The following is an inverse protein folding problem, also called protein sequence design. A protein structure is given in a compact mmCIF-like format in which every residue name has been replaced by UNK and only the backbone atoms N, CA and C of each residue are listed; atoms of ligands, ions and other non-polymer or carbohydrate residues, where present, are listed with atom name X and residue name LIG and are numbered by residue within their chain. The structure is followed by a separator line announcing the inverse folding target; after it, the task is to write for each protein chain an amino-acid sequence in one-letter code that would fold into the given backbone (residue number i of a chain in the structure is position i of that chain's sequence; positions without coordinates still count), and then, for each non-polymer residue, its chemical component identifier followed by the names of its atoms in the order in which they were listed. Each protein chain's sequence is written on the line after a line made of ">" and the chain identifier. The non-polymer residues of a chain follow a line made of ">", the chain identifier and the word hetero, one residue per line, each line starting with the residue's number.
data_IF_596964538865
#
_entry.id   IF_596964538865
#
_cell.length_a   1.000
_cell.length_b   1.000
_cell.length_c   1.000
_cell.angle_alpha   90.00
_cell.angle_beta   90.00
_cell.angle_gamma   90.00
#
_symmetry.space_group_name_H-M   'P 1'
#
loop_
_entity.id
_entity.type
_entity.pdbx_description
1 polymer ?
#
# COMPACT_ATOMS: atom_id res chain seq x y z
N UNK A 1 30.95 47.87 -1.45
CA UNK A 1 30.60 46.60 -2.52
C UNK A 1 29.65 45.88 -1.81
N UNK A 2 28.40 46.08 -2.60
CA UNK A 2 27.41 45.35 -1.97
C UNK A 2 26.86 44.22 -2.35
N UNK A 3 26.51 43.14 -1.56
CA UNK A 3 26.81 41.20 -2.05
C UNK A 3 25.37 41.63 -2.66
N UNK A 4 25.16 41.18 -3.85
CA UNK A 4 23.77 40.70 -4.41
C UNK A 4 23.07 40.26 -3.73
N UNK A 5 21.85 40.50 -3.12
CA UNK A 5 21.14 39.61 -3.17
C UNK A 5 20.75 38.02 -3.89
N UNK A 6 20.69 37.58 -2.71
CA UNK A 6 20.72 36.01 -2.59
C UNK A 6 19.71 35.62 -3.64
N UNK A 7 19.88 35.15 -4.91
CA UNK A 7 18.59 34.06 -5.75
C UNK A 7 18.69 33.18 -4.99
N UNK A 8 17.48 33.18 -4.97
CA UNK A 8 16.18 31.81 -4.05
C UNK A 8 16.71 30.54 -4.59
N UNK A 9 17.56 30.33 -3.93
CA UNK A 9 18.15 28.65 -3.90
C UNK A 9 16.72 27.79 -3.96
N UNK A 10 15.71 27.30 -4.79
CA UNK A 10 14.65 26.37 -4.01
C UNK A 10 14.82 25.39 -4.17
N UNK A 11 14.68 24.54 -3.24
CA UNK A 11 15.23 23.37 -2.66
C UNK A 11 15.18 22.40 -3.97
N UNK A 12 16.11 21.15 -4.43
CA UNK A 12 15.74 20.26 -5.31
C UNK A 12 14.43 19.57 -5.24
N UNK A 13 13.83 19.26 -6.16
CA UNK A 13 12.37 18.46 -5.81
C UNK A 13 12.58 17.49 -4.95
N UNK A 14 13.60 16.37 -5.16
CA UNK A 14 13.69 15.30 -4.24
C UNK A 14 13.45 15.86 -2.75
N UNK A 15 14.06 17.06 -2.61
CA UNK A 15 14.28 17.27 -0.87
C UNK A 15 12.73 17.72 -0.49
N UNK A 16 11.99 17.51 -1.37
CA UNK A 16 10.38 18.55 -0.92
C UNK A 16 9.13 17.32 -1.39
N UNK A 17 9.59 16.24 -1.72
CA UNK A 17 8.69 15.42 -2.24
C UNK A 17 8.27 14.64 -0.54
N UNK A 18 6.91 14.55 -0.36
CA UNK A 18 6.50 14.11 0.77
C UNK A 18 5.86 12.61 0.20
N UNK A 19 5.24 12.58 -0.60
CA UNK A 19 4.17 11.75 -1.27
C UNK A 19 4.15 11.23 -2.33
N UNK A 20 4.75 10.16 -2.72
CA UNK A 20 4.99 9.39 -4.06
C UNK A 20 4.14 8.37 -4.46
N UNK A 21 3.32 8.55 -5.93
CA UNK A 21 2.88 7.01 -6.02
C UNK A 21 3.62 7.08 -7.80
N UNK A 22 3.87 5.68 -8.13
CA UNK A 22 4.43 4.84 -8.68
C UNK A 22 3.63 3.67 -9.43
N UNK A 23 3.04 4.16 -10.04
CA UNK A 23 2.25 3.11 -11.13
C UNK A 23 0.93 3.76 -11.65
N UNK A 24 0.33 3.20 -12.30
CA UNK A 24 -1.39 3.75 -12.92
C UNK A 24 -1.86 4.49 -11.90
N UNK A 25 -2.86 5.11 -12.36
CA UNK A 25 -4.13 5.57 -11.47
C UNK A 25 -5.20 4.70 -11.91
N UNK A 26 -5.21 4.75 -12.84
CA UNK A 26 -6.40 3.71 -13.12
C UNK A 26 -6.49 2.46 -13.54
N UNK A 27 -7.17 1.03 -13.72
CA UNK A 27 -6.99 -0.04 -14.35
C UNK A 27 -7.39 0.17 -15.82
N UNK A 28 -7.79 0.90 -16.79
CA UNK A 28 -8.15 1.45 -17.88
C UNK A 28 -7.09 2.06 -18.34
N UNK A 29 -6.34 2.37 -17.55
CA UNK A 29 -4.97 3.25 -18.24
C UNK A 29 -3.56 2.61 -17.64
N UNK A 30 -3.69 1.45 -17.74
CA UNK A 30 -2.32 0.63 -17.49
C UNK A 30 -1.45 1.01 -18.20
N UNK A 31 -1.67 0.77 -19.60
CA UNK A 31 -0.78 1.09 -20.98
C UNK A 31 0.15 -0.02 -20.97
N UNK A 32 1.41 0.24 -20.45
CA UNK A 32 2.70 -0.21 -20.70
C UNK A 32 2.89 -0.46 -19.19
N UNK A 33 2.27 -0.63 -17.99
CA UNK A 33 2.25 -0.61 -17.18
C UNK A 33 1.10 -1.64 -16.19
N UNK A 34 0.91 -2.22 -17.31
CA UNK A 34 0.34 -3.37 -17.17
C UNK A 34 0.50 -4.89 -16.22
N UNK A 35 0.07 -5.33 -15.34
CA UNK A 35 0.62 -6.35 -14.05
C UNK A 35 1.83 -7.28 -14.88
N UNK A 36 3.07 -7.66 -14.63
CA UNK A 36 4.39 -8.38 -15.01
C UNK A 36 4.98 -8.09 -16.17
N UNK A 37 4.75 -6.35 -15.94
CA UNK A 37 5.34 -5.82 -17.52
C UNK A 37 7.09 -5.72 -17.07
N UNK A 38 7.71 -5.71 -17.84
CA UNK A 38 9.37 -5.92 -18.01
C UNK A 38 9.50 -3.71 -18.25
N UNK A 39 8.60 -3.16 -18.63
CA UNK A 39 8.94 -2.03 -19.23
C UNK A 39 8.88 -0.82 -18.02
N UNK A 40 8.92 -1.63 -16.77
CA UNK A 40 9.18 -0.51 -15.71
C UNK A 40 10.52 0.05 -15.12
N UNK A 41 10.59 1.16 -15.39
CA UNK A 41 12.00 2.15 -15.51
C UNK A 41 12.78 1.85 -14.06
N UNK A 42 12.93 0.67 -13.68
CA UNK A 42 13.41 0.09 -12.25
C UNK A 42 14.62 1.19 -11.41
N UNK A 43 15.89 1.50 -12.98
CA UNK A 43 17.20 2.33 -12.58
C UNK A 43 16.94 3.67 -12.05
N UNK A 44 15.12 4.12 -12.90
CA UNK A 44 15.15 5.60 -12.53
C UNK A 44 14.77 5.54 -11.39
N UNK A 45 13.01 4.33 -11.09
CA UNK A 45 12.89 4.99 -9.56
C UNK A 45 13.54 4.90 -8.65
N UNK A 46 14.37 3.51 -8.67
CA UNK A 46 15.60 3.80 -7.90
C UNK A 46 16.48 4.83 -7.36
N UNK A 47 16.64 5.15 -8.43
CA UNK A 47 17.29 7.11 -8.44
C UNK A 47 16.68 7.83 -7.36
N UNK A 48 15.40 7.89 -8.35
CA UNK A 48 14.26 8.53 -7.05
C UNK A 48 14.22 8.22 -5.83
N UNK A 49 13.78 6.98 -5.57
CA UNK A 49 13.63 6.78 -3.76
C UNK A 49 15.05 7.50 -3.08
N UNK A 50 16.32 6.92 -3.48
CA UNK A 50 17.58 7.30 -3.45
C UNK A 50 17.59 8.93 -3.29
N UNK A 51 16.79 9.39 -3.58
CA UNK A 51 17.13 11.00 -3.61
C UNK A 51 15.84 11.76 -3.18
N UNK A 52 14.66 11.19 -2.52
CA UNK A 52 14.08 11.30 -1.88
C UNK A 52 13.63 11.10 -0.62
N UNK A 53 14.87 11.52 0.37
CA UNK A 53 15.08 11.65 1.72
C UNK A 53 13.87 12.24 2.17
N UNK A 54 12.98 13.08 2.01
CA UNK A 54 12.11 13.38 2.87
C UNK A 54 10.59 13.21 2.61
N UNK A 55 10.81 11.09 1.65
CA UNK A 55 9.58 10.46 1.45
C UNK A 55 8.98 10.23 2.71
N UNK A 56 7.50 10.55 2.50
CA UNK A 56 6.90 9.94 4.00
C UNK A 56 5.73 8.39 3.50
N UNK A 57 5.02 8.91 2.37
CA UNK A 57 4.14 8.21 1.76
C UNK A 57 4.63 7.65 0.73
N UNK A 58 4.25 5.94 0.58
CA UNK A 58 5.15 6.08 -0.85
C UNK A 58 4.02 4.47 -1.16
N UNK A 59 3.64 4.59 -2.44
CA UNK A 59 2.60 3.91 -3.19
C UNK A 59 3.25 2.93 -4.67
N UNK A 60 3.98 1.89 -4.37
CA UNK A 60 4.47 1.28 -6.11
C UNK A 60 2.91 -0.05 -6.54
N UNK A 61 3.12 0.80 -7.52
CA UNK A 61 1.34 0.10 -8.03
C UNK A 61 2.07 -0.93 -9.49
N UNK A 62 1.80 -1.92 -9.29
CA UNK A 62 1.86 -3.08 -10.76
C UNK A 62 3.08 -3.34 -10.86
N UNK A 63 4.40 -3.57 -9.49
CA UNK A 63 5.74 -3.54 -9.91
C UNK A 63 5.63 -5.13 -10.02
N UNK A 64 6.39 -5.83 -11.26
CA UNK A 64 6.95 -7.50 -11.42
C UNK A 64 7.28 -7.99 -10.01
N UNK A 65 6.78 -8.97 -9.11
CA UNK A 65 7.32 -9.46 -8.11
C UNK A 65 9.02 -9.34 -7.95
N UNK A 66 9.15 -10.20 -9.04
CA UNK A 66 10.73 -10.12 -9.55
C UNK A 66 11.81 -8.87 -9.24
N UNK A 67 11.21 -7.77 -9.47
CA UNK A 67 11.85 -6.35 -9.22
C UNK A 67 11.91 -5.80 -8.09
N UNK A 68 10.76 -6.39 -7.00
CA UNK A 68 10.58 -5.69 -5.54
C UNK A 68 12.15 -5.41 -5.01
N UNK A 69 12.90 -6.49 -5.14
CA UNK A 69 14.05 -6.64 -4.31
C UNK A 69 15.37 -5.79 -4.80
N UNK A 70 15.01 -5.10 -5.97
CA UNK A 70 15.93 -3.91 -6.44
C UNK A 70 15.13 -2.51 -5.80
N UNK A 71 13.88 -2.26 -4.98
CA UNK A 71 13.82 -0.92 -4.49
C UNK A 71 13.60 -0.81 -3.10
N UNK A 72 12.98 -2.42 -2.68
CA UNK A 72 13.48 -2.85 -1.01
C UNK A 72 14.21 -2.23 -0.74
N UNK A 73 15.47 -2.23 -1.24
CA UNK A 73 16.39 -2.34 0.25
C UNK A 73 17.35 -0.68 0.04
N UNK A 74 16.50 0.25 -0.50
CA UNK A 74 16.49 2.02 -0.80
C UNK A 74 15.38 2.82 -0.82
N UNK A 75 14.76 2.12 -0.30
CA UNK A 75 13.13 2.57 0.46
C UNK A 75 13.92 3.98 1.46
N UNK A 76 13.58 4.69 1.40
CA UNK A 76 13.71 6.04 2.40
C UNK A 76 13.46 5.67 4.17
N UNK A 77 14.62 5.63 4.49
CA UNK A 77 14.10 5.14 6.13
C UNK A 77 12.88 6.01 7.13
N UNK A 78 12.88 7.34 6.35
CA UNK A 78 11.69 7.79 7.23
C UNK A 78 10.13 7.59 6.62
N UNK A 79 9.82 6.44 6.05
CA UNK A 79 8.44 6.42 5.29
C UNK A 79 7.68 5.67 6.11
N UNK A 80 6.58 6.43 6.45
CA UNK A 80 5.52 6.47 7.41
C UNK A 80 4.30 5.42 6.88
N UNK A 81 4.46 5.74 5.55
CA UNK A 81 2.84 4.55 4.86
C UNK A 81 3.55 4.12 3.76
N UNK A 82 3.35 2.91 3.50
CA UNK A 82 3.64 2.01 2.13
C UNK A 82 2.42 1.29 1.49
N UNK A 83 2.06 1.61 0.32
CA UNK A 83 1.40 0.70 -0.20
C UNK A 83 1.90 -0.14 -1.70
N UNK A 84 1.45 -1.01 -1.89
CA UNK A 84 2.35 -2.33 -2.73
C UNK A 84 0.76 -2.65 -3.19
N UNK A 85 1.23 -3.36 -4.58
CA UNK A 85 0.27 -4.06 -5.14
C UNK A 85 -0.72 -3.45 -6.52
N UNK A 86 -1.71 -4.28 -7.00
CA UNK A 86 -1.73 -5.77 -7.16
C UNK A 86 -0.39 -6.53 -7.11
N UNK A 87 -0.14 -7.93 -6.45
CA UNK A 87 0.71 -8.48 -6.68
C UNK A 87 2.07 -8.10 -6.49
N UNK A 88 2.49 -7.76 -5.27
CA UNK A 88 4.14 -7.73 -5.35
C UNK A 88 4.83 -8.43 -4.96
N UNK A 89 6.17 -8.64 -5.00
CA UNK A 89 7.17 -9.76 -4.43
C UNK A 89 6.69 -9.60 -2.62
N UNK A 90 7.61 -11.12 -2.02
CA UNK A 90 7.82 -11.09 -0.71
C UNK A 90 8.25 -9.97 -0.09
N UNK A 91 7.62 -9.13 0.91
CA UNK A 91 8.17 -8.66 1.84
C UNK A 91 8.87 -8.72 3.01
N UNK A 92 10.47 -8.78 3.08
CA UNK A 92 11.06 -9.25 4.29
C UNK A 92 10.98 -7.99 4.89
N UNK A 93 10.21 -7.98 6.36
CA UNK A 93 9.60 -6.67 7.12
C UNK A 93 11.27 -6.14 7.68
N UNK A 94 11.80 -7.44 7.78
CA UNK A 94 13.47 -7.31 8.65
C UNK A 94 14.61 -6.55 8.16
N UNK A 95 14.25 -6.14 6.40
CA UNK A 95 14.98 -5.72 5.89
C UNK A 95 14.69 -4.67 5.00
N UNK A 96 13.99 -4.26 5.38
CA UNK A 96 13.20 -2.71 4.73
C UNK A 96 13.69 -1.96 5.35
N UNK A 97 14.60 -0.57 5.10
CA UNK A 97 15.51 0.43 5.81
C UNK A 97 14.20 1.37 6.62
N UNK A 98 12.64 1.49 6.12
CA UNK A 98 11.56 2.27 7.15
C UNK A 98 11.28 1.27 7.76
N UNK A 99 11.33 0.76 8.49
CA UNK A 99 10.46 -0.35 9.37
C UNK A 99 10.22 0.24 10.97
N UNK A 100 11.31 1.03 11.05
CA UNK A 100 11.42 1.45 12.52
C UNK A 100 10.31 2.77 11.92
N UNK A 101 9.87 3.39 11.07
CA UNK A 101 9.85 4.20 11.05
C UNK A 101 7.97 3.92 10.42
N UNK A 102 7.34 3.16 10.12
CA UNK A 102 6.05 2.62 9.26
C UNK A 102 5.26 2.55 10.38
N UNK A 103 4.30 3.62 10.03
CA UNK A 103 3.01 2.57 10.89
C UNK A 103 1.73 2.42 10.26
N UNK A 104 2.01 2.65 8.79
CA UNK A 104 0.90 1.89 8.33
C UNK A 104 1.61 0.76 6.87
N UNK A 105 0.54 0.15 6.07
CA UNK A 105 1.24 -0.96 5.39
C UNK A 105 -0.09 -1.40 4.64
N UNK A 106 -0.22 -0.95 3.71
CA UNK A 106 -1.81 -0.99 2.57
C UNK A 106 -0.86 -2.22 1.77
N UNK A 107 -1.49 -3.48 1.49
CA UNK A 107 -1.35 -4.42 0.30
C UNK A 107 -2.67 -4.63 -0.61
N UNK A 108 -2.36 -4.51 -2.22
CA UNK A 108 -3.54 -4.70 -2.08
C UNK A 108 -3.24 -5.67 -3.46
N UNK A 109 -4.47 -6.85 -3.87
CA UNK A 109 -4.68 -8.19 -4.46
C UNK A 109 -3.39 -9.06 -4.31
N UNK A 110 -2.40 -8.95 -3.19
CA UNK A 110 -1.50 -9.81 -2.82
C UNK A 110 -1.23 -10.95 -2.44
N UNK A 111 -1.17 -11.65 -2.85
CA UNK A 111 -0.76 -13.52 -1.64
C UNK A 111 0.66 -13.10 -1.11
N UNK A 112 -0.06 -12.68 0.28
CA UNK A 112 1.11 -13.03 1.49
C UNK A 112 0.93 -13.86 2.31
N UNK A 113 2.35 -14.35 2.45
CA UNK A 113 2.26 -15.84 3.34
C UNK A 113 1.94 -15.30 5.08
N UNK A 114 1.39 -16.13 5.53
CA UNK A 114 1.21 -15.96 7.46
C UNK A 114 2.21 -15.37 8.09
N UNK A 115 3.63 -16.51 8.06
CA UNK A 115 4.79 -15.41 8.48
C UNK A 115 5.44 -14.22 8.34
N UNK A 116 4.82 -13.59 6.65
CA UNK A 116 5.57 -12.22 6.62
C UNK A 116 4.39 -11.54 7.30
N UNK A 117 3.07 -11.63 7.10
CA UNK A 117 1.96 -10.91 7.32
C UNK A 117 1.96 -11.03 9.13
N UNK A 118 2.44 -11.80 10.04
CA UNK A 118 2.71 -11.87 11.52
C UNK A 118 3.85 -11.06 11.37
N UNK A 119 5.09 -10.76 10.48
CA UNK A 119 6.48 -9.86 11.25
C UNK A 119 5.41 -8.55 10.82
N UNK A 120 4.96 -8.47 9.87
CA UNK A 120 4.12 -6.88 9.35
C UNK A 120 3.60 -6.33 10.91
N UNK A 121 2.69 -7.50 11.62
CA UNK A 121 1.46 -6.76 12.71
C UNK A 121 1.93 -6.99 13.96
N UNK A 122 2.92 -7.76 14.09
CA UNK A 122 3.57 -7.68 15.28
C UNK A 122 4.82 -6.96 15.00
N UNK A 123 5.41 -5.66 14.57
CA UNK A 123 6.16 -4.78 14.36
C UNK A 123 5.64 -3.82 15.51
N UNK A 124 6.68 -3.39 16.12
CA UNK A 124 5.96 -2.20 17.17
C UNK A 124 5.31 -1.17 16.72
N UNK A 125 6.25 -0.76 15.61
CA UNK A 125 5.86 0.45 15.13
C UNK A 125 4.47 0.51 14.37
N UNK A 126 3.99 -0.49 13.65
CA UNK A 126 2.75 -0.65 13.04
C UNK A 126 1.60 -0.45 13.66
N UNK A 127 1.07 0.69 13.16
CA UNK A 127 -0.71 0.98 14.02
C UNK A 127 -1.90 0.38 13.02
N UNK A 128 -1.85 0.42 11.30
CA UNK A 128 -2.63 0.21 10.30
C UNK A 128 -2.21 -1.09 9.74
N UNK A 129 -2.96 -1.77 9.26
CA UNK A 129 -2.13 -2.55 7.94
C UNK A 129 -3.80 -2.87 7.33
N UNK A 130 -3.73 -2.46 5.54
CA UNK A 130 -5.24 -2.45 5.45
C UNK A 130 -4.76 -3.67 4.27
N UNK A 131 -5.57 -4.53 4.01
CA UNK A 131 -5.97 -5.55 3.03
C UNK A 131 -6.51 -5.46 2.39
N UNK A 132 -6.31 -4.79 1.05
CA UNK A 132 -7.03 -4.25 -0.35
C UNK A 132 -7.54 -5.62 -1.14
N UNK A 133 -8.39 -5.84 -1.63
CA UNK A 133 -9.10 -6.64 -2.53
C UNK A 133 -10.05 -6.18 -3.44
N UNK A 134 -9.40 -6.30 -4.77
CA UNK A 134 -10.45 -5.63 -5.84
C UNK A 134 -11.56 -6.52 -6.39
N UNK A 135 -11.54 -7.55 -5.28
CA UNK A 135 -12.11 -8.35 -6.23
C UNK A 135 -12.85 -9.51 -4.52
N UNK A 136 -14.30 -9.78 -4.24
CA UNK A 136 -14.65 -10.57 -3.31
C UNK A 136 -14.11 -11.85 -3.32
N UNK A 137 -13.96 -13.09 -4.81
CA UNK A 137 -13.66 -14.08 -4.71
C UNK A 137 -12.28 -14.85 -4.14
N UNK A 138 -11.32 -13.78 -3.36
CA UNK A 138 -9.79 -13.77 -3.07
C UNK A 138 -9.73 -13.13 -1.26
N UNK A 139 -11.24 -12.54 -1.06
CA UNK A 139 -11.49 -12.10 0.21
C UNK A 139 -11.14 -13.30 1.18
N UNK A 140 -11.21 -14.32 1.76
CA UNK A 140 -10.89 -15.71 2.16
C UNK A 140 -9.22 -15.47 2.88
N UNK A 141 -8.38 -14.92 1.73
CA UNK A 141 -7.09 -15.12 2.69
C UNK A 141 -7.12 -14.17 3.47
N UNK A 142 -8.01 -12.98 3.33
CA UNK A 142 -7.52 -11.64 4.50
C UNK A 142 -7.89 -12.62 6.14
N UNK A 143 -8.78 -13.75 5.96
CA UNK A 143 -10.30 -13.99 6.75
C UNK A 143 -9.47 -15.47 7.66
N UNK A 144 -8.55 -16.31 6.87
CA UNK A 144 -7.44 -17.24 6.93
C UNK A 144 -6.86 -17.15 7.83
N UNK A 145 -6.20 -15.41 8.15
CA UNK A 145 -5.19 -14.60 8.26
C UNK A 145 -5.22 -14.11 9.75
N UNK A 146 -6.63 -13.95 9.96
CA UNK A 146 -6.83 -13.28 10.97
C UNK A 146 -5.91 -13.70 12.44
N UNK A 147 -5.71 -14.91 12.91
CA UNK A 147 -4.78 -15.65 13.80
C UNK A 147 -3.85 -14.56 13.73
N UNK A 148 -3.04 -14.08 12.63
CA UNK A 148 -1.91 -13.27 12.73
C UNK A 148 -1.95 -11.93 13.37
N UNK A 149 -3.46 -11.99 13.61
CA UNK A 149 -3.10 -10.28 14.68
C UNK A 149 -3.28 -10.82 16.03
N UNK A 150 -3.32 -12.07 16.31
CA UNK A 150 -3.97 -11.91 18.30
C UNK A 150 -2.42 -12.10 18.91
N UNK A 151 -0.96 -11.87 18.12
CA UNK A 151 0.12 -11.92 18.84
C UNK A 151 0.87 -10.42 18.87
N UNK A 152 -0.27 -9.26 17.86
CA UNK A 152 0.24 -8.00 17.84
C UNK A 152 -0.01 -7.11 18.86
N UNK A 153 0.79 -6.82 19.96
CA UNK A 153 0.78 -5.34 20.69
C UNK A 153 0.64 -4.24 20.37
N UNK A 154 1.19 -3.86 19.34
CA UNK A 154 1.10 -2.36 18.56
C UNK A 154 0.05 -2.13 17.70
N UNK A 155 -0.43 -3.12 16.79
CA UNK A 155 -1.68 -2.77 15.70
C UNK A 155 -2.57 -2.92 16.47
N UNK A 156 -3.68 -1.51 16.37
CA UNK A 156 -4.51 -0.64 16.34
C UNK A 156 -5.79 -1.31 15.65
N UNK A 157 -5.18 -1.30 14.21
CA UNK A 157 -6.50 -1.96 13.24
C UNK A 157 -6.06 -2.75 12.04
N UNK A 158 -6.17 -3.93 11.71
CA UNK A 158 -6.32 -4.42 10.70
C UNK A 158 -7.77 -4.40 9.62
N UNK A 159 -7.48 -3.30 8.89
CA UNK A 159 -8.61 -3.26 7.71
C UNK A 159 -8.51 -4.28 6.21
N UNK A 160 -9.98 -4.87 6.42
CA UNK A 160 -9.83 -5.89 5.73
C UNK A 160 -11.29 -5.26 4.81
N UNK A 161 -10.46 -5.23 3.03
CA UNK A 161 -11.57 -3.84 2.26
C UNK A 161 -11.73 -5.05 0.76
N UNK A 162 -13.21 -5.06 1.04
CA UNK A 162 -13.55 -5.94 -0.14
C UNK A 162 -14.24 -5.04 -1.15
N UNK A 163 -13.99 -4.92 -2.30
CA UNK A 163 -14.10 -4.44 -3.44
C UNK A 163 -15.21 -5.29 -4.20
N UNK A 164 -16.71 -5.09 -4.96
CA UNK A 164 -17.22 -5.81 -5.58
C UNK A 164 -17.88 -4.87 -6.66
N UNK A 165 -18.75 -5.01 -7.57
CA UNK A 165 -19.86 -4.17 -8.56
C UNK A 165 -20.02 -2.98 -7.46
N UNK A 166 -20.80 -2.96 -6.34
CA UNK A 166 -21.37 -2.55 -5.58
C UNK A 166 -21.55 -2.39 -4.16
N UNK A 167 -21.10 -1.19 -3.27
CA UNK A 167 -20.67 -1.24 -2.20
C UNK A 167 -21.80 -2.39 -1.20
N UNK A 168 -22.79 -2.41 -1.64
CA UNK A 168 -24.52 -3.16 -0.50
C UNK A 168 -23.50 -5.05 -1.34
N UNK A 169 -23.28 -4.99 -2.41
CA UNK A 169 -22.57 -6.15 -2.96
C UNK A 169 -21.26 -6.82 -1.87
N UNK A 170 -20.39 -5.90 -1.63
CA UNK A 170 -19.14 -6.08 -0.86
C UNK A 170 -19.60 -6.20 0.58
N UNK A 171 -20.49 -5.45 0.76
CA UNK A 171 -21.16 -5.49 2.35
C UNK A 171 -21.23 -7.13 2.58
N UNK A 172 -22.21 -7.28 1.91
CA UNK A 172 -22.91 -9.03 2.14
C UNK A 172 -21.60 -9.99 2.15
N UNK A 173 -20.48 -9.48 1.17
CA UNK A 173 -19.57 -10.70 1.14
C UNK A 173 -18.71 -10.46 2.40
N UNK A 174 -18.70 -9.74 2.88
CA UNK A 174 -18.24 -9.36 4.28
C UNK A 174 -18.76 -10.31 5.51
N UNK A 175 -19.85 -9.75 5.01
CA UNK A 175 -20.76 -10.01 6.35
C UNK A 175 -21.08 -11.65 6.04
N UNK A 176 -20.91 -12.31 4.94
CA UNK A 176 -21.02 -13.99 5.06
C UNK A 176 -19.49 -14.24 5.77
N UNK A 177 -18.39 -13.68 5.33
CA UNK A 177 -16.91 -13.59 6.25
C UNK A 177 -16.73 -13.97 7.74
N UNK A 178 -17.78 -12.40 8.26
CA UNK A 178 -18.03 -12.38 9.68
C UNK A 178 -18.47 -13.33 10.42
N UNK A 179 -19.60 -13.60 9.87
CA UNK A 179 -20.58 -15.27 10.39
C UNK A 179 -19.84 -16.66 10.84
N UNK A 180 -19.13 -16.58 9.50
CA UNK A 180 -17.71 -18.24 9.56
C UNK A 180 -16.51 -17.75 10.75
N UNK A 181 -15.59 -16.53 10.23
CA UNK A 181 -14.59 -16.49 11.02
C UNK A 181 -14.67 -15.19 12.31
N UNK A 182 -15.94 -14.78 12.74
CA UNK A 182 -16.07 -13.84 13.70
C UNK A 182 -14.51 -13.12 13.59
N UNK A 183 -14.09 -12.55 13.12
CA UNK A 183 -12.96 -11.44 13.50
C UNK A 183 -13.31 -10.43 14.81
N UNK A 184 -12.52 -9.90 15.80
CA UNK A 184 -12.50 -9.37 16.74
C UNK A 184 -12.60 -8.02 16.03
N UNK A 185 -14.32 -7.30 16.68
CA UNK A 185 -14.63 -6.07 15.95
C UNK A 185 -13.37 -4.70 16.81
N UNK A 186 -12.87 -5.00 17.29
CA UNK A 186 -12.18 -4.13 18.08
C UNK A 186 -11.39 -3.52 17.36
N UNK A 187 -10.38 -4.91 17.09
CA UNK A 187 -9.33 -4.64 16.04
C UNK A 187 -9.20 -5.11 14.74
N UNK A 188 -10.27 -5.64 13.99
CA UNK A 188 -10.53 -5.94 12.64
C UNK A 188 -11.77 -5.36 12.05
N UNK A 189 -11.54 -4.18 11.00
CA UNK A 189 -12.26 -3.56 10.34
C UNK A 189 -12.73 -3.67 8.74
N UNK A 190 -14.04 -4.28 8.72
CA UNK A 190 -14.62 -4.74 7.96
C UNK A 190 -15.26 -3.13 6.37
N UNK A 191 -14.62 -3.41 5.34
CA UNK A 191 -14.53 -1.96 4.44
C UNK A 191 -15.07 -2.48 3.31
N UNK A 192 -16.42 -2.68 2.83
CA UNK A 192 -17.18 -2.53 1.69
C UNK A 192 -16.88 -1.17 0.93
N UNK A 193 -16.18 -1.91 -0.60
CA UNK A 193 -15.89 -0.63 -1.48
C UNK A 193 -16.76 -1.45 -2.93
N UNK A 194 -16.99 -0.37 -3.32
CA UNK A 194 -17.53 -0.80 -5.14
C UNK A 194 -15.98 -0.52 -5.76
N UNK A 195 -15.66 -1.67 -6.52
CA UNK A 195 -14.60 -1.07 -7.70
C UNK A 195 -14.84 -0.73 -8.72
N UNK A 196 -16.07 -0.36 -9.33
CA UNK A 196 -16.99 0.59 -10.10
C UNK A 196 -16.61 2.19 -10.14
N UNK A 197 -15.71 2.75 -11.63
CA UNK A 197 -16.13 4.36 -11.42
C UNK A 197 -15.76 4.18 -13.05
N UNK A 198 -16.49 5.39 -13.22
CA UNK A 198 -17.19 5.94 -14.27
C UNK A 198 -17.76 4.90 -15.29
N UNK A 199 -18.69 3.82 -14.66
CA UNK A 199 -19.42 2.94 -15.08
C UNK A 199 -18.20 1.84 -15.62
N UNK A 200 -16.98 1.95 -15.11
CA UNK A 200 -15.99 0.83 -15.61
C UNK A 200 -15.75 0.29 -14.30
N UNK A 201 -15.32 -0.97 -14.15
CA UNK A 201 -14.19 -1.97 -13.55
C UNK A 201 -12.63 -1.25 -13.59
N UNK A 202 -12.84 -0.55 -12.34
CA UNK A 202 -11.76 0.35 -11.98
C UNK A 202 -11.32 0.22 -10.55
N UNK A 203 -10.88 -1.18 -10.13
CA UNK A 203 -10.22 -1.44 -8.56
C UNK A 203 -8.92 -0.34 -8.32
N UNK A 204 -7.97 0.22 -9.57
CA UNK A 204 -6.68 1.19 -9.12
C UNK A 204 -7.26 2.70 -9.21
N UNK A 205 -8.29 3.10 -9.43
CA UNK A 205 -8.98 4.51 -9.32
C UNK A 205 -9.10 4.43 -7.68
N UNK A 206 -10.03 3.04 -7.35
CA UNK A 206 -10.34 3.26 -5.88
C UNK A 206 -9.55 3.17 -5.43
N UNK A 207 -8.57 2.62 -5.59
CA UNK A 207 -7.30 2.61 -4.52
C UNK A 207 -6.77 3.78 -4.26
N UNK A 208 -6.21 4.32 -5.80
CA UNK A 208 -5.62 5.40 -5.87
C UNK A 208 -6.49 6.98 -4.95
N UNK A 209 -7.81 7.06 -5.60
CA UNK A 209 -8.24 7.93 -4.32
C UNK A 209 -8.21 7.83 -2.92
N UNK A 210 -8.67 6.77 -2.56
CA UNK A 210 -8.51 6.14 -0.94
C UNK A 210 -6.90 6.47 -0.51
N UNK A 211 -5.77 6.18 -1.31
CA UNK A 211 -4.12 6.32 -0.78
C UNK A 211 -4.22 7.86 -0.70
N UNK A 212 -4.34 8.46 -1.93
CA UNK A 212 -4.72 10.27 -2.04
C UNK A 212 -5.46 11.02 -0.74
N UNK A 213 -6.73 10.38 -0.31
CA UNK A 213 -7.33 11.13 1.15
C UNK A 213 -6.02 10.69 1.79
N UNK A 214 -5.81 9.12 1.99
CA UNK A 214 -4.99 8.90 3.30
C UNK A 214 -3.16 9.83 3.06
N UNK A 215 -2.78 10.34 1.99
CA UNK A 215 -1.26 10.96 1.91
C UNK A 215 -1.68 12.32 2.14
N UNK A 216 -3.13 12.52 2.39
CA UNK A 216 -3.04 13.80 2.52
C UNK A 216 -3.02 14.28 4.51
N UNK A 217 -3.64 13.55 4.81
CA UNK A 217 -3.97 13.30 6.57
C UNK A 217 -2.18 13.17 7.26
N UNK A 218 -1.22 13.10 6.44
CA UNK A 218 -0.14 12.74 7.33
C UNK A 218 1.01 13.83 6.88
#
# INVERSE_FOLDING_TARGET
>A
MEVPDGVPVHPPPASIVRNLWVGPMSSVEQYDLAYSSSSWPITLIHQILLRCKSLRVLAIMNLYQGDWFRLASVLPAGIQSLSLGPVHGKVDWRYLPCTRALREFTSMDTYMMDLELQQIVTSPNIRTVRRFYSRGDHINLAFDQLECVDKATALQTLEVVCCAETVERAASILEDMEKWYKPDPERIILVPRSHIRNSRYDPIAVFFEDWTASAKAL
#
